data_IF_713598135677
#
_entry.id   IF_713598135677
#
_cell.length_a   1.000
_cell.length_b   1.000
_cell.length_c   1.000
_cell.angle_alpha   90.00
_cell.angle_beta   90.00
_cell.angle_gamma   90.00
#
_symmetry.space_group_name_H-M   'P 1'
#
loop_
_entity.id
_entity.type
_entity.pdbx_description
1 polymer ?
#
# COMPACT_ATOMS: atom_id res chain seq x y z
N UNK A 1 -13.33 21.76 -11.58
CA UNK A 1 -11.94 22.29 -11.32
C UNK A 1 -11.14 21.90 -10.13
N UNK A 2 -9.60 21.69 -9.93
CA UNK A 2 -9.02 21.11 -9.60
C UNK A 2 -9.04 22.24 -7.78
N UNK A 3 -8.81 22.14 -6.49
CA UNK A 3 -8.78 23.14 -5.43
C UNK A 3 -7.21 23.57 -5.42
N UNK A 4 -6.61 23.13 -6.36
CA UNK A 4 -4.81 23.50 -6.48
C UNK A 4 -4.55 22.87 -8.17
N UNK A 5 -3.77 23.86 -8.62
CA UNK A 5 -3.60 23.45 -10.05
C UNK A 5 -2.01 22.50 -10.01
N UNK A 6 -1.10 22.87 -9.09
CA UNK A 6 0.12 22.34 -9.25
C UNK A 6 0.43 20.89 -8.13
N UNK A 7 1.00 19.48 -8.63
CA UNK A 7 1.47 18.67 -7.78
C UNK A 7 2.61 18.03 -8.34
N UNK A 8 3.24 17.74 -7.01
CA UNK A 8 4.89 17.60 -8.14
C UNK A 8 4.71 16.21 -6.28
N UNK A 9 5.25 14.96 -7.08
CA UNK A 9 5.52 13.78 -6.70
C UNK A 9 6.52 13.13 -6.17
N UNK A 10 6.91 13.34 -5.32
CA UNK A 10 8.35 12.08 -4.92
C UNK A 10 8.34 10.76 -4.94
N UNK A 11 8.31 10.47 -5.98
CA UNK A 11 8.37 9.16 -6.47
C UNK A 11 7.12 8.77 -7.58
N UNK A 12 6.22 8.07 -7.46
CA UNK A 12 4.97 8.53 -8.32
C UNK A 12 5.17 7.34 -9.80
N UNK A 13 6.22 7.34 -10.07
CA UNK A 13 6.07 6.07 -11.59
C UNK A 13 5.92 4.31 -11.18
N UNK A 14 5.55 4.20 -10.36
CA UNK A 14 5.15 2.63 -9.86
C UNK A 14 3.70 2.63 -8.94
N UNK A 15 3.41 1.35 -9.03
CA UNK A 15 2.42 0.84 -8.49
C UNK A 15 1.38 2.27 -8.16
N UNK A 16 1.31 2.43 -6.83
CA UNK A 16 0.28 3.65 -5.85
C UNK A 16 0.30 4.96 -6.77
N UNK A 17 1.96 5.30 -6.58
CA UNK A 17 2.32 6.67 -7.47
C UNK A 17 2.00 6.49 -8.47
N UNK A 18 1.72 5.57 -9.75
CA UNK A 18 1.06 5.52 -11.06
C UNK A 18 -0.30 5.85 -11.01
N UNK A 19 -1.03 5.25 -10.19
CA UNK A 19 -2.64 5.69 -10.49
C UNK A 19 -2.75 6.37 -9.63
N UNK A 20 -2.05 7.28 -9.13
CA UNK A 20 -2.40 8.65 -8.33
C UNK A 20 -2.04 9.55 -9.08
N UNK A 21 -0.70 9.28 -10.10
CA UNK A 21 -0.71 10.49 -11.27
C UNK A 21 -1.93 10.24 -12.00
N UNK A 22 -2.09 9.18 -12.34
CA UNK A 22 -4.05 9.25 -13.69
C UNK A 22 -4.57 10.01 -12.50
N UNK A 23 -5.19 9.95 -11.33
CA UNK A 23 -6.31 10.21 -10.64
C UNK A 23 -5.88 12.26 -10.38
N UNK A 24 -4.85 12.43 -10.33
CA UNK A 24 -4.25 14.16 -10.29
C UNK A 24 -4.83 14.70 -11.38
N UNK A 25 -4.01 13.82 -12.63
CA UNK A 25 -4.50 14.63 -13.57
C UNK A 25 -5.86 14.20 -14.30
N UNK A 26 -6.59 13.22 -14.02
CA UNK A 26 -8.29 13.50 -14.13
C UNK A 26 -8.66 14.12 -13.50
N UNK A 27 -8.23 14.93 -12.47
CA UNK A 27 -8.94 15.69 -11.82
C UNK A 27 -8.84 17.28 -12.01
N UNK A 28 -7.59 17.33 -13.12
CA UNK A 28 -6.80 18.38 -13.77
C UNK A 28 -5.97 19.00 -13.07
N UNK A 29 -4.89 18.64 -12.37
CA UNK A 29 -3.58 19.05 -12.19
C UNK A 29 -2.54 18.93 -12.44
N UNK A 30 -1.73 20.10 -13.14
CA UNK A 30 -0.62 20.02 -13.63
C UNK A 30 0.93 18.86 -12.72
N UNK A 31 1.10 17.62 -13.37
CA UNK A 31 1.71 17.10 -12.63
C UNK A 31 3.38 16.35 -12.50
N UNK A 32 4.09 17.25 -11.70
CA UNK A 32 5.13 16.83 -11.59
C UNK A 32 6.10 15.36 -11.22
N UNK A 33 6.53 14.51 -11.53
CA UNK A 33 7.26 13.16 -10.07
C UNK A 33 8.71 13.57 -10.50
N UNK A 34 9.37 13.35 -9.28
CA UNK A 34 10.89 13.22 -9.21
C UNK A 34 11.54 12.30 -8.56
N UNK A 35 12.04 11.28 -9.47
CA UNK A 35 12.48 9.91 -9.36
C UNK A 35 13.83 10.03 -10.02
N UNK A 36 14.79 8.83 -9.37
CA UNK A 36 16.17 8.74 -9.35
C UNK A 36 16.02 8.39 -11.35
N UNK A 37 15.21 7.79 -12.22
CA UNK A 37 15.40 7.81 -13.14
C UNK A 37 15.44 6.36 -13.53
N UNK A 38 15.94 5.25 -12.73
CA UNK A 38 16.30 3.77 -12.75
C UNK A 38 15.42 3.16 -13.40
N UNK A 39 13.87 3.47 -13.52
CA UNK A 39 12.86 2.39 -14.04
C UNK A 39 12.41 3.15 -15.30
N UNK A 40 11.82 3.08 -16.37
CA UNK A 40 11.16 3.02 -17.32
C UNK A 40 9.85 3.86 -16.59
N UNK A 41 10.26 5.57 -17.71
CA UNK A 41 8.78 6.54 -17.26
C UNK A 41 7.53 6.01 -18.19
N UNK A 42 6.51 5.69 -17.04
CA UNK A 42 4.98 5.58 -17.88
C UNK A 42 4.59 6.60 -18.39
N UNK A 43 5.27 7.64 -18.22
CA UNK A 43 4.31 9.03 -18.29
C UNK A 43 4.97 9.62 -19.41
N UNK A 44 6.05 8.85 -20.14
CA UNK A 44 7.41 9.89 -20.89
C UNK A 44 6.08 10.20 -22.43
N UNK A 45 5.15 10.14 -22.54
CA UNK A 45 4.13 10.43 -23.38
C UNK A 45 3.13 10.80 -23.23
N UNK A 46 2.82 10.82 -22.05
CA UNK A 46 1.67 11.42 -21.16
C UNK A 46 1.51 13.14 -20.95
N UNK A 47 0.98 13.88 -21.97
CA UNK A 47 0.02 15.11 -21.34
C UNK A 47 -0.07 15.45 -20.70
N UNK A 48 0.34 16.51 -19.59
CA UNK A 48 0.30 17.29 -18.01
C UNK A 48 1.36 16.53 -17.15
N UNK A 49 2.22 15.72 -17.78
CA UNK A 49 3.19 14.88 -16.68
C UNK A 49 4.75 15.47 -17.23
N UNK A 50 5.19 16.19 -16.03
CA UNK A 50 6.74 16.04 -16.08
C UNK A 50 7.33 15.58 -15.45
N UNK A 51 8.33 14.51 -16.25
CA UNK A 51 9.82 13.63 -15.17
C UNK A 51 10.61 14.63 -15.14
N UNK A 52 11.56 14.93 -13.73
CA UNK A 52 12.45 15.41 -13.08
C UNK A 52 13.32 14.39 -12.44
N UNK A 53 14.38 14.11 -12.96
CA UNK A 53 15.25 13.52 -11.98
C UNK A 53 15.98 14.12 -11.03
N UNK A 54 16.06 13.44 -9.78
CA UNK A 54 16.71 13.62 -8.51
C UNK A 54 16.53 12.59 -7.51
N UNK A 55 17.25 12.77 -6.84
CA UNK A 55 17.58 11.63 -5.35
C UNK A 55 16.67 12.34 -3.94
N UNK A 56 15.39 11.76 -3.80
CA UNK A 56 14.89 12.12 -2.74
C UNK A 56 16.04 12.04 -0.74
N UNK A 57 16.61 11.66 -1.12
CA UNK A 57 17.67 11.52 -0.31
C UNK A 57 18.56 12.58 -0.07
N UNK A 58 18.87 13.28 -1.12
CA UNK A 58 19.59 14.90 -1.62
C UNK A 58 18.42 15.69 -1.17
N UNK A 59 18.59 16.79 -0.19
CA UNK A 59 18.05 17.86 0.12
C UNK A 59 18.05 18.66 -0.99
N UNK A 60 18.84 19.06 -1.87
CA UNK A 60 19.39 19.61 -3.15
C UNK A 60 18.50 19.89 -4.11
N UNK A 61 18.48 18.30 -4.60
CA UNK A 61 16.86 17.65 -5.86
C UNK A 61 15.98 18.15 -5.40
N UNK A 62 15.49 17.61 -4.31
CA UNK A 62 14.36 18.84 -3.61
C UNK A 62 13.89 19.62 -3.68
N UNK A 63 14.58 20.21 -3.24
CA UNK A 63 14.52 21.95 -3.54
C UNK A 63 14.79 22.52 -4.64
N UNK A 64 15.74 21.56 -5.64
CA UNK A 64 15.59 22.42 -7.05
C UNK A 64 14.51 21.83 -7.34
N UNK A 65 13.93 20.77 -6.99
CA UNK A 65 12.27 20.15 -7.42
C UNK A 65 11.00 21.50 -7.09
N UNK A 66 11.22 22.08 -5.63
CA UNK A 66 10.44 22.91 -5.49
C UNK A 66 10.25 24.40 -6.23
N UNK A 67 11.98 24.66 -6.28
CA UNK A 67 12.14 25.62 -7.10
C UNK A 67 11.80 26.28 -8.57
N UNK A 68 11.40 24.80 -8.97
CA UNK A 68 11.25 24.85 -10.16
C UNK A 68 9.69 24.80 -10.84
N UNK A 69 9.10 23.73 -9.57
CA UNK A 69 7.70 23.38 -9.70
C UNK A 69 6.99 24.63 -9.26
N UNK A 70 7.16 25.32 -8.07
CA UNK A 70 6.68 25.97 -7.39
C UNK A 70 4.80 25.25 -6.80
N UNK A 71 4.97 23.72 -6.45
CA UNK A 71 3.66 22.69 -6.37
C UNK A 71 2.94 23.24 -5.20
N UNK A 72 1.84 23.67 -5.43
CA UNK A 72 0.57 23.67 -3.71
C UNK A 72 0.50 22.41 -3.76
N UNK A 73 0.31 20.94 -4.08
CA UNK A 73 0.41 19.84 -3.45
C UNK A 73 1.58 19.37 -3.62
N UNK A 74 2.30 18.39 -2.69
CA UNK A 74 2.83 17.35 -2.62
C UNK A 74 3.19 16.19 -2.55
N UNK A 75 3.29 14.97 -2.73
CA UNK A 75 2.68 13.38 -2.64
C UNK A 75 3.98 12.82 -2.42
N UNK A 76 4.33 12.28 -0.85
CA UNK A 76 5.42 11.80 -0.92
C UNK A 76 5.01 9.75 -0.73
N UNK A 77 5.74 8.91 -1.90
CA UNK A 77 5.26 7.86 -1.72
C UNK A 77 6.64 7.12 -1.14
N UNK A 78 8.25 7.72 -1.08
CA UNK A 78 9.05 6.91 -0.89
C UNK A 78 9.66 7.72 0.70
N UNK A 79 9.63 8.42 1.36
CA UNK A 79 9.82 8.31 2.89
C UNK A 79 9.62 7.01 3.70
N UNK A 80 10.75 6.33 3.72
CA UNK A 80 11.25 5.20 4.02
C UNK A 80 11.79 5.67 5.87
N UNK A 81 12.19 6.49 5.91
CA UNK A 81 13.22 7.04 6.91
C UNK A 81 12.74 8.30 7.54
N UNK A 82 13.02 9.03 8.55
CA UNK A 82 12.23 9.45 9.51
C UNK A 82 12.90 10.79 9.45
N UNK A 83 14.86 10.80 9.06
CA UNK A 83 15.17 12.01 8.39
C UNK A 83 14.94 12.47 7.12
N UNK A 84 14.11 11.34 5.94
CA UNK A 84 13.94 11.64 5.08
C UNK A 84 13.05 12.93 4.73
N UNK A 85 11.88 11.99 6.07
CA UNK A 85 10.51 12.84 6.07
C UNK A 85 10.67 14.09 6.68
N UNK A 86 11.49 14.29 7.31
CA UNK A 86 11.98 15.81 8.18
C UNK A 86 12.21 16.60 6.94
N UNK A 87 13.55 16.27 6.11
CA UNK A 87 13.79 17.00 4.92
C UNK A 87 12.98 17.09 4.09
N UNK A 88 12.08 16.94 3.71
CA UNK A 88 11.44 16.76 2.68
C UNK A 88 10.05 17.75 3.42
N UNK A 89 9.49 17.99 4.61
CA UNK A 89 8.58 18.48 5.25
C UNK A 89 9.46 20.14 5.22
N UNK A 90 10.40 20.15 5.73
CA UNK A 90 11.51 21.58 5.82
C UNK A 90 11.58 21.71 4.02
N UNK A 91 12.02 21.03 3.04
CA UNK A 91 11.26 21.81 1.67
C UNK A 91 10.92 21.90 1.20
N UNK A 92 9.65 21.42 1.64
CA UNK A 92 8.08 21.98 0.81
C UNK A 92 7.46 22.47 1.92
N UNK A 93 7.82 23.09 3.05
CA UNK A 93 6.56 23.82 4.20
C UNK A 93 5.33 24.95 3.37
N UNK A 94 5.94 25.29 2.30
CA UNK A 94 4.89 25.89 1.73
C UNK A 94 3.78 25.50 0.91
N UNK A 95 3.77 24.02 0.66
CA UNK A 95 2.98 23.27 -0.05
C UNK A 95 2.12 22.27 0.94
N UNK A 96 1.11 22.22 0.49
CA UNK A 96 0.25 20.94 1.28
C UNK A 96 1.14 19.10 0.95
N UNK A 97 1.71 18.67 1.75
CA UNK A 97 2.32 17.89 2.20
C UNK A 97 1.81 16.37 2.64
N UNK A 98 1.45 16.01 2.04
CA UNK A 98 0.71 14.78 1.94
C UNK A 98 1.74 13.52 1.81
N UNK A 99 2.12 12.56 3.01
CA UNK A 99 2.80 11.52 2.90
C UNK A 99 2.19 10.19 2.79
N UNK A 100 2.24 9.01 1.93
CA UNK A 100 2.18 7.99 1.92
C UNK A 100 2.88 7.12 3.10
N UNK A 101 2.37 7.03 4.45
CA UNK A 101 2.60 6.01 5.50
C UNK A 101 2.12 4.50 5.32
N UNK A 102 1.65 3.98 6.42
CA UNK A 102 1.90 2.66 6.19
C UNK A 102 0.56 1.88 7.59
N UNK A 103 -0.42 1.07 7.06
CA UNK A 103 -1.17 0.49 8.44
C UNK A 103 -0.08 -0.50 9.48
N UNK A 104 1.06 -0.53 8.72
CA UNK A 104 2.13 -1.47 9.72
C UNK A 104 2.83 0.36 10.66
N UNK A 105 2.43 1.11 10.83
CA UNK A 105 2.50 2.12 11.66
C UNK A 105 2.37 1.38 13.31
N UNK A 106 0.98 1.21 12.81
CA UNK A 106 0.51 0.91 14.50
C UNK A 106 1.27 -0.48 15.30
N UNK A 107 1.32 -0.05 16.60
CA UNK A 107 1.68 -1.33 17.18
C UNK A 107 0.50 -2.08 17.51
N UNK A 108 1.02 -3.35 17.62
CA UNK A 108 0.18 -4.51 17.58
C UNK A 108 -0.84 -3.80 19.32
N UNK A 109 -2.28 -4.16 19.06
CA UNK A 109 -3.49 -3.68 19.94
C UNK A 109 -4.61 -3.69 19.72
N UNK A 110 -5.65 -3.57 20.19
CA UNK A 110 -6.96 -4.10 19.87
C UNK A 110 -7.72 -3.28 18.14
N UNK A 111 -8.29 -4.25 17.61
CA UNK A 111 -8.65 -3.98 16.10
C UNK A 111 -10.68 -3.50 16.52
N UNK A 112 -11.42 -2.94 15.94
CA UNK A 112 -10.40 -2.01 14.77
C UNK A 112 -9.27 -0.40 14.96
N UNK A 113 -8.29 -0.46 14.79
CA UNK A 113 -7.17 0.27 14.90
C UNK A 113 -8.04 1.67 14.50
N UNK A 114 -7.59 2.76 15.33
CA UNK A 114 -7.92 4.25 14.87
C UNK A 114 -6.93 5.03 15.13
N UNK A 115 -7.13 5.90 13.99
CA UNK A 115 -5.51 6.97 13.72
C UNK A 115 -5.22 8.26 14.92
N UNK A 116 -6.45 8.14 15.97
CA UNK A 116 -6.14 9.33 17.08
C UNK A 116 -5.85 8.68 18.36
N UNK A 117 -6.38 6.95 18.49
CA UNK A 117 -6.51 6.63 19.64
C UNK A 117 -5.44 5.31 19.72
N UNK A 118 -4.91 4.58 18.26
CA UNK A 118 -4.66 3.22 18.16
C UNK A 118 -2.73 4.06 18.54
N UNK A 119 -1.95 3.42 19.55
CA UNK A 119 -0.49 4.13 19.01
C UNK A 119 0.33 3.15 18.31
N UNK A 120 0.94 4.15 18.15
CA UNK A 120 2.15 3.67 17.03
C UNK A 120 3.55 3.33 17.68
N UNK A 121 3.51 2.49 16.27
CA UNK A 121 4.77 1.77 17.42
C UNK A 121 6.01 2.52 17.69
N UNK A 122 6.94 2.23 19.02
CA UNK A 122 8.06 2.97 19.31
C UNK A 122 9.05 2.85 18.22
N UNK A 123 9.81 3.70 18.12
CA UNK A 123 10.89 3.77 17.10
C UNK A 123 12.56 4.25 17.76
N UNK A 124 13.48 3.30 17.90
CA UNK A 124 14.68 3.48 18.91
C UNK A 124 15.40 4.19 17.70
N UNK A 125 16.58 5.38 18.11
CA UNK A 125 17.28 6.08 17.02
C UNK A 125 17.89 5.33 16.05
N UNK A 126 18.42 3.68 16.95
CA UNK A 126 19.48 2.84 16.13
C UNK A 126 18.20 2.25 14.89
N UNK A 127 16.71 2.25 15.03
CA UNK A 127 16.55 1.65 13.75
C UNK A 127 15.85 2.75 12.71
N UNK A 128 15.74 4.22 13.32
CA UNK A 128 15.77 5.13 12.16
C UNK A 128 16.30 5.11 10.85
N UNK A 129 17.37 4.24 10.61
CA UNK A 129 18.34 4.13 10.35
C UNK A 129 18.14 2.69 8.98
N UNK A 130 17.78 1.58 10.19
CA UNK A 130 17.90 0.51 9.88
C UNK A 130 16.94 -0.26 8.66
N UNK A 131 16.96 -0.76 7.71
CA UNK A 131 16.46 -1.10 5.95
C UNK A 131 15.65 -3.00 6.73
N UNK A 132 15.86 -3.23 7.46
CA UNK A 132 15.36 -4.23 8.18
C UNK A 132 13.64 -4.80 8.01
N UNK A 133 13.11 -5.41 7.31
CA UNK A 133 11.36 -5.81 7.83
C UNK A 133 11.17 -5.55 9.18
N UNK A 134 11.62 -5.59 10.41
CA UNK A 134 10.92 -5.48 11.49
C UNK A 134 11.31 -4.29 12.28
N UNK A 135 11.97 -3.55 11.03
CA UNK A 135 12.23 -2.05 11.61
C UNK A 135 11.20 -0.96 10.94
N UNK A 136 10.52 -1.68 9.87
CA UNK A 136 9.75 -0.98 9.17
C UNK A 136 8.38 -0.18 9.42
N UNK A 137 7.65 -1.23 10.12
CA UNK A 137 6.64 -0.24 10.99
C UNK A 137 7.35 0.53 12.02
N UNK A 138 8.45 0.29 13.32
CA UNK A 138 8.51 1.53 13.73
C UNK A 138 9.49 2.87 12.89
N UNK A 139 9.89 2.61 11.87
CA UNK A 139 10.10 3.86 11.08
C UNK A 139 9.01 4.40 10.23
N UNK A 140 8.04 3.89 10.07
CA UNK A 140 6.71 4.57 9.58
C UNK A 140 5.95 4.96 10.38
N UNK A 141 6.53 4.31 11.64
CA UNK A 141 5.81 5.32 13.11
C UNK A 141 6.33 6.79 13.13
N UNK A 142 7.49 6.60 13.19
CA UNK A 142 7.92 7.82 13.17
C UNK A 142 8.42 9.07 11.94
N UNK A 143 8.26 7.99 10.88
CA UNK A 143 7.83 8.94 9.66
C UNK A 143 6.48 9.88 9.95
N UNK A 144 5.29 9.12 10.57
CA UNK A 144 3.85 9.80 10.49
C UNK A 144 4.58 10.91 12.00
N UNK A 145 4.92 10.81 12.36
CA UNK A 145 5.66 11.83 14.41
C UNK A 145 6.38 12.74 13.31
N UNK A 146 6.87 12.62 12.14
CA UNK A 146 7.82 13.73 11.76
C UNK A 146 7.00 14.74 11.06
N UNK A 147 5.77 13.94 10.21
CA UNK A 147 4.62 14.34 9.30
C UNK A 147 4.30 15.67 10.07
N UNK A 148 3.60 15.01 12.02
CA UNK A 148 2.69 15.74 13.03
C UNK A 148 3.58 16.70 13.69
N UNK A 149 5.12 16.77 13.94
CA UNK A 149 5.62 17.57 14.33
C UNK A 149 6.06 18.82 13.04
N UNK A 150 6.17 18.60 11.80
CA UNK A 150 6.12 19.80 10.84
C UNK A 150 4.83 20.24 10.64
N UNK A 151 3.40 19.54 10.75
CA UNK A 151 2.12 20.32 11.29
C UNK A 151 1.95 20.96 12.84
N UNK A 152 2.77 20.71 13.46
CA UNK A 152 3.02 21.50 14.56
C UNK A 152 3.69 23.35 14.43
N UNK A 153 4.28 23.04 13.85
CA UNK A 153 4.97 24.21 13.47
C UNK A 153 4.24 24.79 12.46
N UNK A 154 3.13 24.52 11.91
CA UNK A 154 2.58 25.52 10.79
C UNK A 154 2.56 24.60 9.14
N UNK A 155 3.41 23.78 9.00
CA UNK A 155 3.12 23.21 7.59
C UNK A 155 1.75 22.16 7.30
N UNK A 156 1.38 22.17 6.10
CA UNK A 156 -0.28 21.75 5.91
C UNK A 156 0.22 20.29 5.86
N UNK A 157 0.98 19.64 6.80
CA UNK A 157 1.17 18.25 6.39
C UNK A 157 0.48 17.39 7.05
N UNK A 158 -0.07 16.06 6.25
CA UNK A 158 -0.77 14.84 6.60
C UNK A 158 -0.36 13.57 6.28
N UNK A 159 -0.93 12.88 7.21
CA UNK A 159 -0.60 11.09 6.83
C UNK A 159 -1.45 10.46 6.11
N UNK A 160 -1.25 9.71 4.98
CA UNK A 160 -1.99 8.68 4.86
C UNK A 160 -1.62 7.22 5.03
N UNK A 161 -2.31 6.48 5.80
CA UNK A 161 -2.07 4.65 6.14
C UNK A 161 -2.78 3.71 5.90
N UNK A 162 -2.11 3.48 4.44
CA UNK A 162 -2.73 2.62 3.64
C UNK A 162 -2.36 1.27 4.07
N UNK A 163 -3.52 0.22 3.86
CA UNK A 163 -3.48 -1.09 4.66
C UNK A 163 -3.06 -2.10 3.42
N UNK A 164 -3.17 -3.12 3.51
CA UNK A 164 -2.76 -4.24 1.91
C UNK A 164 -3.41 -3.16 0.44
N UNK A 165 -2.28 -2.77 0.06
CA UNK A 165 -2.57 -2.13 -0.97
C UNK A 165 -2.59 -3.61 -2.25
N UNK A 166 -3.35 -3.37 -3.25
CA UNK A 166 -3.59 -4.60 -4.08
C UNK A 166 -3.92 -3.58 -5.72
N UNK A 167 -4.10 -4.07 -6.71
CA UNK A 167 -4.19 -4.10 -7.77
C UNK A 167 -3.37 -3.71 -9.19
N UNK A 168 -3.64 -3.38 -10.57
CA UNK A 168 -2.82 -3.33 -11.37
C UNK A 168 -1.29 -2.51 -11.18
N UNK A 169 -0.61 -3.01 -11.08
CA UNK A 169 1.15 -2.66 -11.59
C UNK A 169 1.52 -2.88 -9.99
N UNK A 170 0.73 -3.94 -9.50
CA UNK A 170 1.41 -4.20 -7.71
C UNK A 170 2.56 -5.23 -8.06
N UNK A 171 3.89 -4.42 -8.38
CA UNK A 171 5.30 -5.11 -7.91
C UNK A 171 5.47 -5.97 -6.96
N UNK A 172 4.66 -5.82 -5.42
CA UNK A 172 5.03 -6.66 -4.59
C UNK A 172 4.91 -8.10 -4.43
N UNK A 173 3.43 -7.97 -6.13
CA UNK A 173 2.88 -9.67 -6.16
C UNK A 173 2.03 -10.42 -5.39
N UNK A 174 1.93 -9.97 -3.55
CA UNK A 174 1.83 -10.64 -2.28
C UNK A 174 0.34 -10.97 -2.72
N UNK A 175 -0.87 -10.31 -3.74
CA UNK A 175 -1.99 -10.72 -3.54
C UNK A 175 -2.04 -11.51 -5.21
N UNK A 176 -0.98 -11.50 -5.98
CA UNK A 176 -0.74 -12.03 -7.36
C UNK A 176 -0.60 -13.30 -6.82
N UNK A 177 0.38 -14.04 -5.89
CA UNK A 177 0.50 -15.02 -5.33
C UNK A 177 -0.87 -15.97 -5.91
N UNK A 178 -2.28 -15.38 -4.58
CA UNK A 178 -3.43 -16.06 -4.75
C UNK A 178 -4.02 -16.00 -5.72
N UNK A 179 -4.26 -15.39 -6.68
CA UNK A 179 -4.73 -14.92 -8.15
C UNK A 179 -3.90 -16.26 -8.95
N UNK A 180 -2.41 -16.50 -9.18
CA UNK A 180 -1.91 -17.40 -9.58
C UNK A 180 -2.63 -18.49 -9.14
N UNK A 181 -2.63 -18.96 -8.13
CA UNK A 181 -3.06 -20.33 -7.37
C UNK A 181 -4.80 -20.66 -7.62
N UNK A 182 -5.21 -19.43 -7.66
CA UNK A 182 -6.86 -19.85 -8.56
C UNK A 182 -6.97 -19.90 -9.62
N UNK A 183 -5.92 -19.08 -10.61
CA UNK A 183 -5.80 -19.02 -12.05
C UNK A 183 -5.55 -20.52 -12.67
N UNK A 184 -4.57 -21.09 -12.21
CA UNK A 184 -3.63 -22.50 -12.25
C UNK A 184 -4.17 -23.46 -11.79
N UNK A 185 -4.90 -23.76 -10.39
CA UNK A 185 -5.15 -25.08 -9.88
C UNK A 185 -6.62 -24.83 -9.27
N UNK A 186 -6.89 -25.95 -9.16
CA UNK A 186 -8.40 -25.92 -8.51
C UNK A 186 -8.37 -26.34 -7.23
N UNK A 187 -7.08 -26.97 -6.69
CA UNK A 187 -6.98 -27.05 -5.00
C UNK A 187 -6.06 -26.18 -4.32
N UNK A 188 -6.28 -25.34 -3.54
CA UNK A 188 -5.15 -24.06 -3.39
C UNK A 188 -5.02 -24.51 -1.75
N UNK A 189 -3.93 -24.73 -1.18
CA UNK A 189 -3.10 -24.60 0.41
C UNK A 189 -3.38 -23.44 0.71
N UNK A 190 -4.26 -23.10 1.96
CA UNK A 190 -4.64 -22.11 3.12
C UNK A 190 -4.19 -22.73 4.49
N UNK A 191 -3.35 -21.36 5.01
CA UNK A 191 -2.68 -22.31 6.70
C UNK A 191 -4.25 -21.52 7.51
N UNK A 192 -3.90 -22.07 9.01
CA UNK A 192 -5.02 -22.30 9.40
C UNK A 192 -6.57 -23.28 9.04
N UNK A 193 -7.78 -21.94 9.14
CA UNK A 193 -8.94 -21.99 8.77
C UNK A 193 -9.76 -21.22 8.01
N UNK A 194 -8.59 -20.77 7.18
CA UNK A 194 -9.13 -20.04 6.84
C UNK A 194 -9.54 -18.31 6.81
N UNK A 195 -10.06 -18.32 8.44
CA UNK A 195 -10.31 -16.89 8.93
C UNK A 195 -10.23 -16.43 8.63
N UNK A 196 -8.49 -16.15 8.80
CA UNK A 196 -7.82 -15.33 9.07
C UNK A 196 -8.13 -13.78 8.43
N UNK A 197 -8.24 -12.37 8.48
CA UNK A 197 -8.93 -11.26 8.25
C UNK A 197 -7.79 -10.55 7.25
N UNK A 198 -8.21 -10.19 5.65
CA UNK A 198 -7.02 -9.26 5.24
C UNK A 198 -8.05 -7.88 5.20
N UNK A 199 -7.61 -6.89 5.40
CA UNK A 199 -7.81 -5.27 5.36
C UNK A 199 -6.82 -4.44 4.03
N UNK A 200 -7.93 -4.90 2.76
CA UNK A 200 -7.03 -4.27 1.81
C UNK A 200 -7.86 -2.94 1.46
N UNK A 201 -6.86 -2.72 0.48
CA UNK A 201 -7.42 -0.97 0.07
C UNK A 201 -7.05 -1.28 -1.75
N UNK A 202 -8.05 -1.14 -2.40
CA UNK A 202 -7.94 -1.17 -3.65
C UNK A 202 -6.85 -0.13 -4.52
N UNK A 203 -6.11 0.16 -5.01
CA UNK A 203 -4.95 0.99 -5.77
C UNK A 203 -5.12 2.27 -6.37
N UNK A 204 -7.10 2.26 -6.98
CA UNK A 204 -7.18 3.41 -7.17
C UNK A 204 -8.21 4.57 -6.14
N UNK A 205 -8.57 3.28 -5.46
CA UNK A 205 -9.42 3.94 -4.42
C UNK A 205 -8.41 4.62 -3.59
N UNK A 206 -7.43 4.19 -3.36
CA UNK A 206 -5.96 4.94 -2.42
C UNK A 206 -5.50 6.12 -3.04
N UNK A 207 -5.30 5.96 -4.30
CA UNK A 207 -5.17 7.09 -5.65
C UNK A 207 -6.22 8.38 -5.39
N UNK A 208 -7.65 7.89 -5.24
CA UNK A 208 -8.37 9.34 -4.96
C UNK A 208 -8.66 9.59 -3.32
N UNK A 209 -8.30 8.68 -2.40
CA UNK A 209 -7.98 8.81 -1.13
C UNK A 209 -6.59 10.03 -0.92
N UNK A 210 -6.27 9.84 -1.53
CA UNK A 210 -4.51 10.52 -1.83
C UNK A 210 -5.00 12.06 -2.19
N UNK A 211 -5.74 12.21 -3.43
CA UNK A 211 -6.36 13.47 -3.79
C UNK A 211 -7.45 13.78 -2.99
N UNK A 212 -7.76 13.36 -2.15
CA UNK A 212 -8.87 13.81 -1.10
C UNK A 212 -8.29 14.23 0.10
N UNK A 213 -7.44 13.58 0.48
CA UNK A 213 -6.75 14.11 1.32
C UNK A 213 -5.87 15.60 0.95
N UNK A 214 -5.29 15.34 -0.09
CA UNK A 214 -4.47 16.67 -0.73
C UNK A 214 -5.57 17.87 -0.90
N UNK A 215 -6.90 17.79 -0.95
CA UNK A 215 -8.06 18.80 -1.02
C UNK A 215 -8.44 18.93 0.25
N UNK A 216 -8.68 17.83 0.71
CA UNK A 216 -9.29 18.68 2.42
C UNK A 216 -9.23 18.16 3.47
N UNK A 217 -7.72 17.51 3.28
CA UNK A 217 -7.23 16.62 4.81
C UNK A 217 -6.91 18.13 5.27
N UNK A 218 -7.16 17.78 6.90
CA UNK A 218 -7.04 18.52 7.81
C UNK A 218 -5.19 18.63 8.17
N UNK A 219 -4.53 19.48 8.37
CA UNK A 219 -3.25 19.60 8.74
C UNK A 219 -3.04 18.69 10.42
N UNK A 220 -2.03 17.93 10.40
CA UNK A 220 -1.50 16.93 11.54
C UNK A 220 -2.28 15.57 11.51
N UNK A 221 -3.24 15.55 10.78
CA UNK A 221 -4.08 14.38 10.65
C UNK A 221 -3.62 13.33 9.77
N UNK A 222 -3.81 12.16 10.48
CA UNK A 222 -3.65 10.80 9.72
C UNK A 222 -5.23 10.28 8.68
N UNK A 223 -5.05 9.45 8.32
CA UNK A 223 -5.95 9.09 7.41
C UNK A 223 -5.99 7.63 6.96
N UNK A 224 -6.86 6.50 7.63
CA UNK A 224 -6.66 4.84 7.36
C UNK A 224 -7.42 4.93 6.36
N UNK A 225 -6.61 4.37 4.96
CA UNK A 225 -7.26 4.10 3.90
C UNK A 225 -7.25 2.37 3.57
N UNK A 226 -8.56 1.69 3.48
CA UNK A 226 -8.70 0.45 3.50
C UNK A 226 -10.49 0.82 2.89
N UNK A 227 -11.03 -1.21 2.65
CA UNK A 227 -12.04 -1.03 2.10
C UNK A 227 -12.88 -0.85 3.31
N UNK A 228 -14.15 -1.02 2.92
CA UNK A 228 -15.40 -0.68 3.95
C UNK A 228 -15.53 -1.95 4.79
N UNK A 229 -15.27 -3.30 4.40
CA UNK A 229 -14.84 -4.33 4.80
C UNK A 229 -13.66 -4.88 5.20
N UNK A 230 -13.04 -5.78 5.85
CA UNK A 230 -12.27 -6.55 5.51
C UNK A 230 -12.75 -8.44 5.28
N UNK A 231 -12.42 -8.72 4.81
CA UNK A 231 -12.46 -10.04 4.04
C UNK A 231 -11.49 -11.02 4.61
N UNK A 232 -12.26 -12.38 4.86
CA UNK A 232 -11.36 -13.83 5.32
C UNK A 232 -10.80 -14.35 3.66
N UNK A 233 -9.27 -15.15 4.01
CA UNK A 233 -8.83 -15.44 2.81
C UNK A 233 -9.71 -16.67 2.24
N UNK A 234 -10.83 -17.20 2.72
CA UNK A 234 -11.60 -18.33 1.95
C UNK A 234 -12.01 -17.46 1.02
N UNK A 235 -12.86 -16.14 1.60
CA UNK A 235 -13.77 -14.94 0.83
C UNK A 235 -13.09 -14.38 -0.02
N UNK A 236 -11.57 -14.20 -0.20
CA UNK A 236 -10.79 -13.84 -1.19
C UNK A 236 -10.32 -14.40 -2.63
N UNK A 237 -10.28 -15.77 -2.31
CA UNK A 237 -10.19 -17.04 -3.00
C UNK A 237 -11.74 -17.01 -3.66
N UNK A 238 -12.73 -17.01 -3.08
CA UNK A 238 -14.08 -17.06 -3.80
C UNK A 238 -14.25 -15.87 -4.62
N UNK A 239 -13.42 -14.35 -4.15
CA UNK A 239 -14.02 -13.71 -5.20
C UNK A 239 -12.98 -13.33 -6.34
N UNK A 240 -11.63 -14.45 -6.35
CA UNK A 240 -10.58 -14.78 -7.17
C UNK A 240 -11.77 -15.18 -8.22
N UNK A 241 -11.80 -16.38 -8.03
CA UNK A 241 -12.52 -17.88 -8.62
C UNK A 241 -13.68 -16.68 -9.36
N UNK A 242 -14.48 -16.28 -8.91
CA UNK A 242 -15.43 -15.67 -9.66
C UNK A 242 -14.82 -14.83 -10.64
N UNK A 243 -14.25 -13.54 -10.37
CA UNK A 243 -13.60 -12.92 -11.28
C UNK A 243 -12.80 -13.51 -12.59
N UNK A 244 -12.53 -14.78 -12.19
CA UNK A 244 -11.62 -15.47 -13.06
C UNK A 244 -12.53 -16.77 -14.23
N UNK A 245 -13.93 -16.58 -13.94
CA UNK A 245 -14.98 -17.68 -14.09
C UNK A 245 -14.20 -19.12 -13.79
N UNK A 246 -13.75 -19.37 -12.92
CA UNK A 246 -13.54 -20.60 -12.67
C UNK A 246 -13.98 -21.39 -11.34
N UNK A 247 -13.29 -22.49 -10.31
CA UNK A 247 -13.82 -23.10 -9.92
C UNK A 247 -11.99 -23.12 -8.36
N UNK A 248 -12.65 -22.94 -7.37
CA UNK A 248 -11.51 -23.63 -6.51
C UNK A 248 -12.03 -24.12 -4.97
N UNK A 249 -10.63 -24.98 -4.78
CA UNK A 249 -10.83 -25.50 -3.71
C UNK A 249 -10.00 -25.15 -2.32
N UNK A 250 -10.85 -24.44 -1.38
CA UNK A 250 -9.37 -24.06 -0.41
C UNK A 250 -9.19 -25.27 0.80
N UNK A 251 -7.94 -25.91 1.06
CA UNK A 251 -7.56 -27.15 1.33
C UNK A 251 -6.95 -26.71 2.45
N UNK A 252 -7.74 -26.72 3.74
CA UNK A 252 -6.94 -25.90 5.31
C UNK A 252 -6.27 -27.12 5.62
N UNK A 253 -4.88 -26.27 6.01
CA UNK A 253 -3.82 -26.75 6.79
C UNK A 253 -3.00 -26.21 7.96
N UNK A 254 -3.36 -27.03 9.22
CA UNK A 254 -2.70 -26.83 10.73
C UNK A 254 -1.58 -26.26 10.56
N UNK A 255 -1.21 -25.40 11.52
CA UNK A 255 0.94 -25.26 11.74
C UNK A 255 1.43 -26.60 11.70
N UNK A 256 0.95 -27.26 12.49
CA UNK A 256 1.08 -28.80 12.34
C UNK A 256 1.70 -30.03 11.29
N UNK A 257 0.39 -29.73 10.60
CA UNK A 257 0.81 -30.06 9.27
C UNK A 257 1.37 -29.65 8.15
N UNK A 258 1.28 -28.09 8.34
CA UNK A 258 2.25 -27.54 7.36
C UNK A 258 3.92 -28.02 7.97
N UNK A 259 4.35 -27.73 9.96
CA UNK A 259 5.40 -27.95 9.80
C UNK A 259 6.26 -29.61 9.62
N UNK A 260 4.87 -30.75 9.38
CA UNK A 260 5.21 -31.89 8.62
C UNK A 260 5.73 -32.01 7.32
N UNK A 261 5.88 -30.84 7.06
CA UNK A 261 6.60 -31.09 5.40
C UNK A 261 7.38 -29.80 5.56
N UNK A 262 7.93 -28.82 6.86
CA UNK A 262 9.19 -27.95 6.80
C UNK A 262 8.53 -26.82 6.43
N UNK A 263 7.06 -26.14 6.36
CA UNK A 263 6.93 -24.90 5.78
C UNK A 263 5.68 -24.20 7.41
N UNK A 264 6.72 -23.32 7.10
CA UNK A 264 5.75 -21.94 8.11
C UNK A 264 5.09 -21.53 7.13
N UNK A 265 3.98 -20.86 8.20
CA UNK A 265 2.76 -20.47 8.11
C UNK A 265 2.77 -19.01 7.28
N UNK A 266 4.27 -18.57 7.62
CA UNK A 266 4.49 -17.38 7.35
C UNK A 266 5.52 -17.21 5.86
N UNK A 267 5.78 -18.67 4.88
CA UNK A 267 6.10 -19.14 4.02
C UNK A 267 4.86 -18.73 2.96
N UNK A 268 3.37 -18.63 3.62
CA UNK A 268 2.11 -18.11 2.73
C UNK A 268 2.03 -17.07 2.62
N UNK A 269 2.08 -16.29 1.16
CA UNK A 269 2.10 -14.81 1.00
C UNK A 269 0.74 -14.62 1.68
N UNK A 270 0.83 -13.44 2.54
CA UNK A 270 -0.49 -12.76 3.36
C UNK A 270 -0.45 -13.13 4.36
N UNK A 271 -0.25 -14.58 4.77
CA UNK A 271 -0.59 -15.02 6.09
C UNK A 271 -0.37 -13.83 7.27
N UNK A 272 -1.34 -13.65 8.16
CA UNK A 272 -0.86 -13.04 9.49
C UNK A 272 -2.53 -13.90 10.56
N UNK A 273 -1.09 -13.72 11.65
CA UNK A 273 -2.19 -14.62 13.11
C UNK A 273 -3.25 -13.46 13.13
N UNK A 274 -3.06 -12.47 13.24
CA UNK A 274 -3.19 -11.06 14.22
C UNK A 274 -4.25 -10.18 12.90
N UNK A 275 -5.33 -10.26 13.20
CA UNK A 275 -5.96 -9.43 12.17
C UNK A 275 -5.57 -7.83 12.53
N UNK A 276 -5.12 -7.34 11.20
CA UNK A 276 -4.98 -5.84 11.24
C UNK A 276 -5.92 -5.18 10.30
N UNK A 277 -6.96 -4.56 11.40
CA UNK A 277 -8.13 -3.96 10.87
C UNK A 277 -8.50 -2.64 11.61
N UNK A 278 -8.83 -1.60 10.50
CA UNK A 278 -8.46 -0.07 10.84
C UNK A 278 -9.82 0.63 10.59
N UNK A 279 -10.41 1.54 11.04
CA UNK A 279 -11.43 2.23 11.02
C UNK A 279 -10.95 3.38 9.70
N UNK A 280 -12.32 3.29 9.07
CA UNK A 280 -11.84 4.41 7.56
C UNK A 280 -13.19 5.48 7.81
N UNK A 281 -13.24 5.87 9.27
CA UNK A 281 -14.32 6.88 9.78
C UNK A 281 -13.78 8.06 9.22
N UNK A 282 -12.68 8.56 9.48
CA UNK A 282 -12.09 9.82 9.23
C UNK A 282 -12.70 10.60 7.57
N UNK A 283 -11.47 9.41 6.86
CA UNK A 283 -11.57 9.44 5.02
C UNK A 283 -13.11 9.61 4.42
N UNK A 284 -13.81 8.67 5.45
CA UNK A 284 -15.40 8.55 4.67
C UNK A 284 -16.39 9.84 5.13
N UNK A 285 -15.63 10.15 6.65
CA UNK A 285 -16.30 11.83 6.46
C UNK A 285 -16.11 12.81 5.81
N UNK A 286 -14.54 13.15 4.76
CA UNK A 286 -14.28 13.75 3.80
C UNK A 286 -15.74 13.21 2.09
N UNK A 287 -16.10 12.32 2.22
CA UNK A 287 -16.66 12.02 1.29
C UNK A 287 -16.15 10.89 0.45
N UNK A 288 -15.24 9.77 1.16
CA UNK A 288 -14.30 9.06 0.38
C UNK A 288 -15.10 7.84 0.35
N UNK A 289 -15.83 7.12 -0.93
CA UNK A 289 -16.14 5.70 -0.91
C UNK A 289 -15.07 4.42 -2.03
N UNK A 290 -15.18 3.33 -0.99
CA UNK A 290 -14.26 2.72 -2.03
C UNK A 290 -15.07 1.61 -3.01
N UNK A 291 -14.44 1.10 -3.87
CA UNK A 291 -14.94 0.42 -5.04
C UNK A 291 -15.50 -0.87 -3.98
N UNK A 292 -16.64 -1.34 -4.33
CA UNK A 292 -17.35 -2.52 -3.81
C UNK A 292 -15.78 -3.78 -4.03
N UNK A 293 -15.91 -4.78 -3.27
CA UNK A 293 -14.67 -5.92 -3.38
C UNK A 293 -14.90 -6.61 -4.59
N UNK A 294 -16.27 -6.85 -5.19
CA UNK A 294 -15.84 -8.15 -6.36
C UNK A 294 -15.77 -7.38 -7.45
N UNK A 295 -15.60 -6.04 -7.44
CA UNK A 295 -14.90 -5.08 -8.72
C UNK A 295 -13.84 -4.88 -8.59
N UNK A 296 -13.29 -4.55 -7.25
CA UNK A 296 -11.56 -4.23 -7.23
C UNK A 296 -10.97 -5.38 -7.39
N UNK A 297 -11.24 -6.43 -6.97
CA UNK A 297 -11.02 -7.50 -7.02
C UNK A 297 -10.75 -8.29 -8.40
N UNK A 298 -12.28 -8.01 -9.25
CA UNK A 298 -12.15 -8.49 -10.48
C UNK A 298 -11.25 -7.55 -11.09
N UNK A 299 -10.94 -6.53 -11.32
CA UNK A 299 -9.62 -5.94 -12.01
C UNK A 299 -8.34 -6.00 -11.39
N UNK A 300 -8.28 -6.18 -10.57
CA UNK A 300 -6.24 -6.61 -9.75
C UNK A 300 -6.65 -8.43 -10.13
N UNK A 301 -7.72 -9.40 -10.35
CA UNK A 301 -6.78 -10.44 -10.49
C UNK A 301 -6.73 -10.69 -12.13
N UNK A 302 -7.98 -10.12 -12.85
CA UNK A 302 -7.13 -10.00 -14.43
C UNK A 302 -6.13 -9.53 -14.79
N UNK A 303 -5.82 -8.33 -14.69
CA UNK A 303 -4.54 -7.75 -14.83
C UNK A 303 -2.98 -8.51 -13.92
N UNK A 304 -3.35 -8.93 -13.04
CA UNK A 304 -2.23 -9.73 -12.67
C UNK A 304 -2.15 -10.80 -13.76
N UNK A 305 -3.37 -11.88 -13.89
CA UNK A 305 -3.31 -12.81 -14.78
C UNK A 305 -2.48 -12.28 -16.31
N UNK A 306 -3.27 -11.03 -17.26
CA UNK A 306 -2.97 -10.45 -17.74
C UNK A 306 -1.20 -9.90 -17.78
N UNK A 307 -0.71 -10.12 -16.74
CA UNK A 307 1.04 -9.57 -16.51
C UNK A 307 1.54 -10.45 -16.32
N UNK A 308 1.15 -12.05 -15.98
CA UNK A 308 1.82 -13.40 -15.95
C UNK A 308 2.27 -12.98 -14.60
N UNK A 309 1.98 -12.56 -13.60
CA UNK A 309 1.81 -12.54 -11.95
C UNK A 309 2.05 -13.91 -11.53
N UNK A 310 3.10 -14.36 -10.67
CA UNK A 310 3.65 -15.76 -10.24
C UNK A 310 3.05 -15.70 -8.14
N UNK A 311 3.16 -14.34 -8.22
CA UNK A 311 3.71 -14.08 -6.58
C UNK A 311 5.37 -13.73 -6.36
N UNK A 312 5.43 -13.45 -5.29
CA UNK A 312 6.65 -13.17 -5.00
C UNK A 312 7.68 -14.47 -4.64
N UNK A 313 8.91 -14.28 -5.05
CA UNK A 313 9.80 -15.25 -4.92
C UNK A 313 10.15 -16.01 -3.77
N UNK A 314 9.82 -15.35 -2.64
CA UNK A 314 10.31 -15.97 -1.22
C UNK A 314 8.98 -16.89 -0.76
N UNK A 315 7.76 -16.87 -1.63
CA UNK A 315 6.38 -17.70 -0.77
C UNK A 315 6.92 -18.88 -1.53
N UNK A 316 5.41 -19.55 -0.80
CA UNK A 316 5.70 -20.91 -0.53
C UNK A 316 5.89 -21.54 -2.34
N UNK A 317 6.57 -22.43 -2.50
CA UNK A 317 6.57 -22.60 -4.17
C UNK A 317 5.71 -24.35 -4.58
N UNK A 318 5.00 -24.11 -6.06
CA UNK A 318 3.77 -24.75 -5.91
C UNK A 318 4.30 -26.63 -5.82
N UNK A 319 5.09 -26.69 -6.17
CA UNK A 319 6.10 -28.44 -5.98
C UNK A 319 5.54 -28.91 -3.70
N UNK A 320 6.27 -27.97 -2.99
CA UNK A 320 6.04 -27.70 -1.98
C UNK A 320 4.57 -27.98 -1.29
N UNK A 321 4.04 -27.05 -1.83
CA UNK A 321 2.37 -27.11 -1.70
C UNK A 321 1.65 -28.05 -2.04
N UNK A 322 2.18 -28.60 -4.01
CA UNK A 322 1.54 -30.43 -3.79
C UNK A 322 1.71 -31.20 -2.97
N UNK A 323 2.67 -31.02 -2.19
CA UNK A 323 3.47 -32.25 -1.42
C UNK A 323 2.53 -32.53 0.00
N UNK A 324 2.36 -31.05 0.40
CA UNK A 324 1.07 -30.64 1.87
C UNK A 324 -0.39 -31.38 0.85
N UNK A 325 -0.81 -31.02 0.23
CA UNK A 325 -2.34 -31.25 -0.49
C UNK A 325 -2.38 -32.74 -0.75
N UNK A 326 -1.34 -33.06 -0.79
CA UNK A 326 -1.69 -34.89 -1.14
C UNK A 326 -1.04 -35.72 -0.08
N UNK A 327 -0.73 -35.52 0.99
CA UNK A 327 -0.78 -35.81 2.61
C UNK A 327 -1.64 -35.41 3.33
N UNK A 328 -2.25 -34.17 2.80
CA UNK A 328 -4.07 -33.64 3.40
C UNK A 328 -5.19 -34.41 2.79
N UNK A 329 -4.68 -35.22 1.51
CA UNK A 329 -5.82 -35.65 0.72
C UNK A 329 -6.09 -37.38 1.22
N UNK A 330 -4.92 -37.97 2.17
CA UNK A 330 -4.56 -39.48 2.28
C UNK A 330 -5.11 -39.84 3.50
N UNK A 331 -5.71 -38.38 4.50
CA UNK A 331 -6.37 -38.81 6.05
C UNK A 331 -7.46 -38.85 5.55
#
# INVERSE_FOLDING_TARGET
MPKYDTALFVGGTRFIGRHTVEAFLDAGYAVTTVTRGEHDDPFADRDGVENRTGDRTERADLAAARDAVEPDVVVDFVGLHPGEVRAATDVFADARYVYVSSGSAYAPGDVPMYEDETPLHPCEPEQEGDDTAETYGPRKAECDRAVFAAAAEGVEAMAVRPMLVQGPHDYTERFGYWVNRVAEHGEVLVPGDGGSLLHRVYVADLARALLLVAEEGEPGEAYNAADRSAYSLDRSLELIADALDTDVTPVHASERELAAHGVEPTDISLYTPDPMLVSTGKLAALGWEPTPPPASVAETARAHVDAGVTGPDESLDRVTEEAVLAALGDE
#
